data_IF_196049002249
#
_entry.id   IF_196049002249
#
_cell.length_a   1.000
_cell.length_b   1.000
_cell.length_c   1.000
_cell.angle_alpha   90.00
_cell.angle_beta   90.00
_cell.angle_gamma   90.00
#
_symmetry.space_group_name_H-M   'P 1'
#
loop_
_entity.id
_entity.type
_entity.pdbx_description
1 polymer ?
#
# COMPACT_ATOMS: atom_id res chain seq x y z
N UNK A 1 -9.82 38.02 18.99
CA UNK A 1 -9.03 39.25 18.87
C UNK A 1 -8.57 39.67 17.34
N UNK A 2 -9.46 39.83 15.99
CA UNK A 2 -10.09 41.38 16.23
C UNK A 2 -8.04 41.91 15.61
N UNK A 3 -8.24 42.70 14.19
CA UNK A 3 -9.08 43.67 13.52
C UNK A 3 -9.04 43.28 11.84
N UNK A 4 -10.21 44.21 11.59
CA UNK A 4 -10.32 44.06 10.09
C UNK A 4 -9.91 46.14 9.79
N UNK A 5 -9.98 46.11 8.68
CA UNK A 5 -10.18 47.10 7.62
C UNK A 5 -9.30 48.05 7.91
N UNK A 6 -8.39 49.06 6.53
CA UNK A 6 -9.78 49.36 5.58
C UNK A 6 -8.72 49.86 4.17
N UNK A 7 -9.49 50.30 3.21
CA UNK A 7 -9.05 50.60 2.06
C UNK A 7 -8.96 52.32 2.15
N UNK A 8 -7.96 52.66 1.20
CA UNK A 8 -8.72 53.86 0.61
C UNK A 8 -7.43 54.24 -0.20
N UNK A 9 -7.62 54.24 -1.86
CA UNK A 9 -7.50 55.54 -3.22
C UNK A 9 -5.95 56.34 -3.39
N UNK A 10 -5.18 56.62 -4.22
CA UNK A 10 -5.27 57.44 -5.24
C UNK A 10 -4.33 58.89 -4.20
N UNK A 11 -3.13 58.52 -5.07
CA UNK A 11 -3.09 60.17 -6.08
C UNK A 11 -1.45 60.60 -6.44
N UNK A 12 -0.86 60.39 -7.53
CA UNK A 12 0.15 61.00 -8.06
C UNK A 12 0.29 62.14 -7.74
N UNK A 13 1.74 62.31 -7.34
CA UNK A 13 1.93 64.27 -8.19
C UNK A 13 3.41 64.06 -9.28
N UNK A 14 3.19 64.62 -10.42
CA UNK A 14 4.46 65.40 -11.37
C UNK A 14 5.04 66.02 -10.15
N UNK A 15 6.25 66.70 -10.75
CA UNK A 15 6.97 67.92 -10.96
C UNK A 15 8.37 67.51 -11.72
N UNK A 16 8.33 68.38 -12.87
CA UNK A 16 9.71 68.35 -13.78
C UNK A 16 10.23 69.42 -13.40
N UNK A 17 11.59 69.88 -13.48
CA UNK A 17 12.23 71.37 -14.04
C UNK A 17 13.78 70.65 -13.75
N UNK A 18 14.76 70.91 -14.72
CA UNK A 18 14.97 72.10 -15.49
C UNK A 18 15.98 71.50 -16.61
N UNK A 19 15.70 71.58 -17.96
CA UNK A 19 16.75 71.72 -18.77
C UNK A 19 17.70 72.95 -19.12
N UNK A 20 18.58 73.96 -19.16
CA UNK A 20 19.17 75.30 -19.74
C UNK A 20 20.03 74.14 -20.32
N UNK A 21 19.76 74.64 -22.18
CA UNK A 21 21.33 74.69 -22.90
C UNK A 21 21.40 76.51 -23.15
N UNK A 22 22.30 76.85 -23.20
CA UNK A 22 22.84 78.29 -23.45
C UNK A 22 23.87 77.75 -24.45
N UNK A 23 23.76 78.36 -25.54
CA UNK A 23 25.15 77.96 -26.83
C UNK A 23 25.85 79.12 -26.55
N UNK A 24 27.18 79.02 -26.72
CA UNK A 24 28.33 79.50 -27.49
C UNK A 24 29.06 78.75 -28.34
N UNK A 25 28.90 79.55 -29.86
CA UNK A 25 29.31 79.35 -31.21
C UNK A 25 30.81 78.75 -31.36
N UNK A 26 31.25 78.14 -31.82
CA UNK A 26 32.67 77.40 -32.25
C UNK A 26 33.80 78.97 -32.85
N UNK A 27 34.43 79.17 -31.70
CA UNK A 27 35.76 79.47 -32.43
C UNK A 27 37.00 78.54 -32.74
N UNK A 28 37.34 78.11 -34.18
CA UNK A 28 37.90 77.18 -34.90
C UNK A 28 39.92 77.38 -34.61
N UNK A 29 40.21 77.00 -33.53
CA UNK A 29 41.56 77.18 -33.33
C UNK A 29 42.45 75.73 -33.44
N UNK A 30 43.27 75.17 -34.18
CA UNK A 30 43.87 73.76 -34.56
C UNK A 30 44.09 72.27 -33.95
N UNK A 31 43.86 71.36 -34.60
CA UNK A 31 43.45 70.05 -33.57
C UNK A 31 45.26 70.06 -32.97
N UNK A 32 46.24 70.00 -32.74
CA UNK A 32 47.34 69.85 -32.32
C UNK A 32 47.78 70.19 -30.49
N UNK A 33 46.98 71.26 -30.07
CA UNK A 33 47.76 71.55 -28.89
C UNK A 33 46.24 70.97 -27.75
N UNK A 34 45.17 70.38 -28.06
CA UNK A 34 44.41 70.18 -27.32
C UNK A 34 44.75 68.46 -27.22
N UNK A 35 45.27 68.05 -27.95
CA UNK A 35 45.67 66.55 -27.91
C UNK A 35 46.48 66.51 -26.85
N UNK A 36 47.44 67.33 -26.63
CA UNK A 36 48.59 67.37 -25.64
C UNK A 36 48.54 67.09 -24.28
N UNK A 37 47.51 67.93 -24.30
CA UNK A 37 46.98 68.36 -22.62
C UNK A 37 46.22 67.76 -22.13
N UNK A 38 45.03 66.57 -23.28
CA UNK A 38 43.90 65.62 -22.56
C UNK A 38 45.40 64.36 -22.34
N UNK A 39 46.29 64.06 -23.21
CA UNK A 39 47.34 62.54 -22.61
C UNK A 39 48.03 63.29 -21.57
N UNK A 40 48.10 64.39 -20.81
CA UNK A 40 48.64 64.37 -19.60
C UNK A 40 47.90 64.13 -18.34
N UNK A 41 46.30 64.80 -18.66
CA UNK A 41 45.10 64.38 -17.75
C UNK A 41 44.83 63.00 -17.52
N UNK A 42 44.79 62.16 -18.78
CA UNK A 42 45.31 60.97 -18.34
C UNK A 42 46.50 60.15 -17.53
N UNK A 43 47.41 60.34 -17.94
CA UNK A 43 48.40 59.88 -17.13
C UNK A 43 48.68 59.57 -15.55
N UNK A 44 47.63 60.86 -15.27
CA UNK A 44 47.57 61.63 -14.00
C UNK A 44 46.43 60.65 -13.18
N UNK A 45 45.48 60.06 -13.81
CA UNK A 45 44.31 59.23 -13.32
C UNK A 45 44.47 57.60 -13.14
N UNK A 46 46.16 57.35 -13.65
CA UNK A 46 46.42 55.94 -13.53
C UNK A 46 47.07 55.21 -11.93
N UNK A 47 46.91 56.15 -11.00
CA UNK A 47 47.70 55.96 -9.96
C UNK A 47 46.91 55.92 -9.09
N UNK A 48 45.82 55.17 -8.97
CA UNK A 48 44.97 54.77 -7.61
C UNK A 48 44.72 53.47 -7.70
N UNK A 49 45.55 52.83 -6.58
CA UNK A 49 45.86 51.93 -5.81
C UNK A 49 44.20 51.12 -5.82
N UNK A 50 43.61 49.52 -6.23
CA UNK A 50 42.03 49.35 -5.77
C UNK A 50 41.97 49.00 -4.26
N UNK A 51 40.71 49.41 -3.46
CA UNK A 51 41.28 49.28 -1.93
C UNK A 51 40.85 47.73 -2.19
N UNK A 52 41.03 46.44 -1.15
CA UNK A 52 40.74 45.68 -0.71
C UNK A 52 39.11 45.12 -0.78
N UNK A 53 38.57 44.43 -1.07
CA UNK A 53 36.88 44.05 -0.70
C UNK A 53 36.98 43.39 0.34
N UNK A 54 36.42 44.29 1.34
CA UNK A 54 35.74 43.60 2.49
C UNK A 54 34.62 42.93 2.10
N UNK A 55 34.76 41.52 2.21
CA UNK A 55 33.32 41.21 2.22
C UNK A 55 32.56 41.13 2.71
N UNK A 56 30.95 41.59 2.78
CA UNK A 56 30.37 41.09 3.66
C UNK A 56 29.67 40.33 4.73
N UNK A 57 29.33 40.25 5.70
CA UNK A 57 29.05 38.83 6.32
C UNK A 57 27.53 37.77 5.93
N UNK A 58 26.91 38.49 5.07
CA UNK A 58 25.57 38.08 4.34
C UNK A 58 26.05 37.70 3.20
N UNK A 59 27.28 37.93 2.43
CA UNK A 59 27.60 36.58 1.44
C UNK A 59 27.73 35.57 1.81
N UNK A 60 28.62 35.47 3.04
CA UNK A 60 29.70 33.97 3.85
C UNK A 60 28.37 33.37 3.71
N UNK A 61 27.20 33.84 4.81
CA UNK A 61 26.16 32.85 4.82
C UNK A 61 25.67 31.94 3.79
N UNK A 62 25.31 32.62 2.15
CA UNK A 62 25.44 32.25 1.29
C UNK A 62 26.02 31.14 0.52
N UNK A 63 26.89 31.26 1.23
CA UNK A 63 28.08 30.60 0.71
C UNK A 63 28.27 28.95 1.73
N UNK A 64 27.86 29.20 3.01
CA UNK A 64 27.93 28.16 4.25
C UNK A 64 26.67 27.44 3.35
N UNK A 65 25.77 27.62 3.13
CA UNK A 65 24.59 27.04 2.42
C UNK A 65 24.24 26.82 1.09
N UNK A 66 25.18 26.90 0.36
CA UNK A 66 25.55 26.60 -1.51
C UNK A 66 26.26 25.18 -1.08
N UNK A 67 27.39 25.84 -0.05
CA UNK A 67 27.98 24.19 0.68
C UNK A 67 27.80 23.81 1.24
N UNK A 68 26.79 23.57 1.90
CA UNK A 68 25.60 22.46 2.77
C UNK A 68 24.73 22.00 1.25
N UNK A 69 24.21 22.51 0.79
CA UNK A 69 23.57 22.06 -0.40
C UNK A 69 24.42 20.99 -1.02
N UNK A 70 25.64 21.61 -1.47
CA UNK A 70 26.51 20.55 -2.39
C UNK A 70 27.15 19.72 -1.70
N UNK A 71 27.22 19.53 -0.44
CA UNK A 71 27.91 18.28 0.04
C UNK A 71 26.60 17.48 0.50
N UNK A 72 25.15 17.42 0.24
CA UNK A 72 24.27 17.05 0.87
C UNK A 72 23.87 16.30 -0.32
N UNK A 73 24.01 16.59 -1.59
CA UNK A 73 23.51 16.10 -2.96
C UNK A 73 24.92 15.25 -3.08
N UNK A 74 25.98 15.84 -3.01
CA UNK A 74 27.20 14.74 -3.69
C UNK A 74 27.07 13.17 -2.21
N UNK A 75 27.12 13.42 -0.77
CA UNK A 75 26.45 12.13 -0.22
C UNK A 75 25.47 11.70 -0.86
N UNK A 76 24.16 12.12 -0.90
CA UNK A 76 22.97 11.25 -1.04
C UNK A 76 23.23 10.59 -3.12
N UNK A 77 24.26 11.47 -3.52
CA UNK A 77 24.46 10.75 -4.77
C UNK A 77 25.61 9.09 -4.58
N UNK A 78 26.37 9.68 -3.91
CA UNK A 78 27.35 8.47 -3.45
C UNK A 78 26.41 7.15 -2.95
N UNK A 79 25.60 7.60 -1.84
CA UNK A 79 24.52 7.19 -1.27
C UNK A 79 24.04 6.01 -2.19
N UNK A 80 22.96 6.61 -3.03
CA UNK A 80 22.44 6.29 -4.10
C UNK A 80 23.47 5.31 -5.01
N UNK A 81 24.20 5.30 -5.98
CA UNK A 81 25.02 4.57 -6.69
C UNK A 81 25.62 3.52 -5.81
N UNK A 82 26.23 3.64 -4.30
CA UNK A 82 26.01 2.28 -4.00
C UNK A 82 25.04 1.70 -3.40
N UNK A 83 23.80 2.23 -3.64
CA UNK A 83 22.34 1.34 -3.39
C UNK A 83 22.12 0.30 -4.52
N UNK A 84 22.44 1.19 -5.91
CA UNK A 84 22.58 0.65 -7.09
C UNK A 84 22.92 -0.79 -7.39
N UNK A 85 24.45 -0.59 -6.82
CA UNK A 85 25.34 -1.26 -6.78
C UNK A 85 25.32 -3.11 -5.86
N UNK A 86 24.27 -2.52 -4.79
CA UNK A 86 24.25 -3.60 -4.29
C UNK A 86 23.18 -4.73 -4.47
N UNK A 87 21.93 -4.38 -5.42
CA UNK A 87 20.90 -4.85 -5.90
C UNK A 87 21.59 -5.69 -7.24
N UNK A 88 22.59 -5.26 -7.68
CA UNK A 88 22.84 -5.62 -9.75
C UNK A 88 23.09 -7.21 -9.41
N UNK A 89 23.66 -7.99 -8.44
CA UNK A 89 24.04 -9.20 -8.14
C UNK A 89 22.93 -10.32 -8.43
N UNK A 90 21.86 -9.72 -7.56
CA UNK A 90 20.82 -10.88 -7.16
C UNK A 90 19.83 -11.54 -7.66
N UNK A 91 19.22 -10.58 -9.12
CA UNK A 91 18.67 -11.54 -10.02
C UNK A 91 19.35 -12.98 -10.32
N UNK A 92 20.41 -12.82 -11.01
CA UNK A 92 21.44 -13.86 -11.77
C UNK A 92 21.13 -15.23 -10.35
N UNK A 93 21.98 -15.03 -8.93
CA UNK A 93 21.85 -15.68 -8.11
C UNK A 93 20.43 -16.52 -7.53
N UNK A 94 19.26 -15.21 -8.17
CA UNK A 94 18.21 -15.58 -7.89
C UNK A 94 17.35 -16.75 -8.87
N UNK A 95 17.55 -16.36 -10.48
CA UNK A 95 17.53 -17.32 -11.58
C UNK A 95 18.01 -18.64 -11.14
N UNK A 96 19.35 -18.73 -10.70
CA UNK A 96 20.26 -20.34 -10.79
C UNK A 96 19.16 -20.91 -9.59
N UNK A 97 18.78 -20.27 -8.56
CA UNK A 97 18.65 -20.71 -7.19
C UNK A 97 17.63 -20.58 -6.38
N UNK A 98 15.99 -20.04 -6.82
CA UNK A 98 15.40 -19.26 -6.17
C UNK A 98 15.06 -20.11 -4.81
N UNK A 99 14.80 -21.25 -4.28
CA UNK A 99 14.64 -21.66 -2.47
C UNK A 99 15.75 -21.61 -1.67
N UNK A 100 16.69 -21.39 -2.24
CA UNK A 100 18.46 -21.53 -1.54
C UNK A 100 17.26 -19.82 -1.26
N UNK A 101 18.01 -18.43 -1.77
CA UNK A 101 17.71 -17.48 -1.58
C UNK A 101 16.42 -16.87 -1.18
N UNK A 102 15.43 -17.59 -1.46
CA UNK A 102 14.48 -17.59 -0.41
C UNK A 102 14.45 -18.36 1.19
N UNK A 103 14.90 -19.42 1.45
CA UNK A 103 15.39 -19.80 2.38
C UNK A 103 15.98 -19.32 3.26
N UNK A 104 17.54 -18.10 2.48
CA UNK A 104 18.31 -17.85 3.38
C UNK A 104 17.45 -16.76 3.77
N UNK A 105 16.47 -15.65 2.98
CA UNK A 105 16.21 -14.98 3.48
C UNK A 105 14.95 -14.57 4.69
N UNK A 106 14.15 -16.08 4.53
CA UNK A 106 13.52 -16.57 5.78
C UNK A 106 14.29 -16.90 7.06
N UNK A 107 15.63 -17.25 6.92
CA UNK A 107 16.40 -17.34 8.26
C UNK A 107 17.40 -16.23 8.54
N UNK A 108 17.17 -14.84 7.34
CA UNK A 108 17.36 -13.81 8.54
C UNK A 108 16.25 -12.94 8.82
N UNK A 109 15.03 -13.57 8.98
CA UNK A 109 14.23 -12.82 9.89
C UNK A 109 14.07 -12.97 11.00
N UNK A 110 14.05 -11.64 11.84
CA UNK A 110 14.14 -11.61 13.15
C UNK A 110 13.06 -12.72 14.29
N UNK A 111 13.62 -13.21 14.40
CA UNK A 111 12.75 -14.02 15.79
C UNK A 111 12.85 -13.57 17.53
N UNK A 112 11.87 -13.16 18.27
CA UNK A 112 10.32 -13.71 17.76
C UNK A 112 10.00 -12.59 16.86
N UNK A 113 8.67 -12.71 15.57
CA UNK A 113 8.39 -11.67 15.02
C UNK A 113 8.31 -10.41 15.75
N UNK A 114 8.04 -8.90 15.23
CA UNK A 114 7.69 -7.70 16.55
C UNK A 114 6.33 -7.70 15.83
N UNK A 115 5.67 -8.57 16.78
CA UNK A 115 4.20 -8.50 16.75
C UNK A 115 3.63 -7.76 17.42
N UNK A 116 2.70 -6.72 16.44
CA UNK A 116 2.37 -5.56 17.58
C UNK A 116 0.57 -5.57 17.74
N UNK A 117 -0.32 -6.81 16.92
CA UNK A 117 -1.37 -7.34 17.57
C UNK A 117 -1.84 -9.06 17.50
N UNK A 118 -2.41 -9.25 18.24
CA UNK A 118 -2.43 -10.70 17.72
C UNK A 118 -4.18 -10.18 17.46
N UNK A 119 -5.30 -11.25 16.30
CA UNK A 119 -5.83 -11.51 15.90
C UNK A 119 -6.30 -12.80 16.36
N UNK A 120 -7.69 -12.88 17.32
CA UNK A 120 -8.78 -14.19 17.92
C UNK A 120 -9.80 -13.69 17.28
N UNK A 121 -10.88 -14.82 17.68
CA UNK A 121 -12.13 -14.82 17.43
C UNK A 121 -12.81 -15.48 18.21
N UNK A 122 -13.79 -14.64 19.09
CA UNK A 122 -14.67 -15.39 19.98
C UNK A 122 -15.72 -16.17 19.80
N UNK A 123 -15.51 -15.98 18.22
CA UNK A 123 -17.26 -17.29 17.48
C UNK A 123 -15.66 -18.85 17.17
N UNK A 124 -16.72 -20.07 16.66
CA UNK A 124 -16.17 -21.12 16.12
C UNK A 124 -15.61 -20.20 14.87
N UNK A 125 -14.33 -21.38 14.39
CA UNK A 125 -13.56 -20.92 13.12
C UNK A 125 -14.60 -21.28 12.16
N UNK A 126 -14.95 -20.55 11.08
CA UNK A 126 -15.53 -21.31 9.69
C UNK A 126 -14.99 -22.28 8.84
N UNK A 127 -13.29 -22.16 9.20
CA UNK A 127 -12.44 -23.21 8.31
C UNK A 127 -11.61 -23.81 9.48
N UNK A 128 -11.43 -25.07 9.11
CA UNK A 128 -10.44 -25.69 9.91
C UNK A 128 -9.10 -25.28 9.35
N UNK A 129 -8.00 -24.70 10.00
CA UNK A 129 -7.15 -24.06 9.29
C UNK A 129 -5.96 -24.41 10.39
N UNK A 130 -5.29 -25.23 10.37
CA UNK A 130 -3.93 -25.58 11.54
C UNK A 130 -3.02 -24.78 11.45
N UNK A 131 -2.79 -23.95 10.53
CA UNK A 131 -1.56 -23.52 10.49
C UNK A 131 -1.54 -22.10 11.11
N UNK A 132 -0.52 -21.15 12.04
CA UNK A 132 -0.25 -20.00 12.61
C UNK A 132 0.49 -18.98 11.13
N UNK A 133 -0.34 -17.56 11.56
CA UNK A 133 -0.19 -16.91 10.57
C UNK A 133 0.53 -15.67 10.68
N UNK A 134 1.46 -14.76 10.51
CA UNK A 134 1.92 -13.57 10.19
C UNK A 134 1.77 -12.50 9.56
N UNK A 135 1.27 -11.73 9.55
CA UNK A 135 0.43 -10.95 8.38
C UNK A 135 1.58 -9.85 8.94
N UNK A 136 1.89 -9.15 7.60
CA UNK A 136 3.19 -7.97 7.28
C UNK A 136 2.38 -7.09 6.65
N UNK A 137 1.97 -5.91 7.57
CA UNK A 137 0.96 -5.19 6.88
C UNK A 137 1.10 -3.47 6.31
N UNK A 138 -0.07 -2.65 6.02
CA UNK A 138 -0.42 -1.24 6.19
C UNK A 138 -1.32 -1.70 7.04
N UNK A 139 -2.04 -0.73 7.95
CA UNK A 139 -3.80 -1.00 7.90
C UNK A 139 -4.47 -0.64 6.95
N UNK A 140 -3.77 0.81 5.91
CA UNK A 140 -4.56 1.40 5.70
C UNK A 140 -4.68 0.90 3.81
N UNK A 141 -3.74 0.34 3.58
CA UNK A 141 -3.25 -0.31 1.99
C UNK A 141 -4.73 -1.40 2.04
N UNK A 142 -4.88 -0.88 0.47
CA UNK A 142 -6.40 -1.82 -0.02
C UNK A 142 -5.83 -3.39 -0.03
N UNK A 143 -4.73 -3.34 -0.45
CA UNK A 143 -4.01 -4.68 -0.63
C UNK A 143 -4.23 -5.73 0.83
N UNK A 144 -3.59 -5.12 1.87
CA UNK A 144 -3.48 -5.93 3.24
C UNK A 144 -5.10 -6.10 3.36
N UNK A 145 -6.12 -5.08 3.42
CA UNK A 145 -7.23 -5.01 3.86
C UNK A 145 -7.96 -5.99 3.06
N UNK A 146 -7.77 -6.26 1.90
CA UNK A 146 -8.15 -7.87 1.12
C UNK A 146 -7.82 -9.48 1.89
N UNK A 147 -6.44 -9.46 2.15
CA UNK A 147 -5.80 -10.38 3.00
C UNK A 147 -6.79 -10.75 4.15
N UNK A 148 -6.59 -9.67 5.18
CA UNK A 148 -7.66 -9.31 6.52
C UNK A 148 -9.01 -9.71 6.04
N UNK A 149 -9.73 -9.23 5.36
CA UNK A 149 -11.49 -9.44 4.99
C UNK A 149 -11.49 -10.76 4.69
N UNK A 150 -10.59 -11.81 4.13
CA UNK A 150 -10.53 -13.16 3.95
C UNK A 150 -10.29 -13.29 5.17
N UNK A 151 -9.52 -13.58 5.84
CA UNK A 151 -9.14 -13.82 7.06
C UNK A 151 -10.07 -14.04 8.16
N UNK A 152 -10.48 -12.52 8.44
CA UNK A 152 -11.51 -12.65 9.33
C UNK A 152 -13.01 -13.24 9.09
N UNK A 153 -13.52 -12.90 7.42
CA UNK A 153 -14.23 -13.99 7.29
C UNK A 153 -14.70 -15.53 7.78
N UNK A 154 -13.69 -16.01 7.32
CA UNK A 154 -13.14 -17.38 7.98
C UNK A 154 -12.77 -17.78 8.98
N UNK A 155 -12.28 -16.44 10.20
CA UNK A 155 -12.14 -16.75 11.47
C UNK A 155 -11.11 -17.31 11.51
N UNK A 156 -9.90 -17.09 10.91
CA UNK A 156 -8.53 -17.81 11.13
C UNK A 156 -7.70 -16.73 12.01
N UNK A 157 -7.42 -17.20 13.04
CA UNK A 157 -6.57 -16.70 14.05
C UNK A 157 -5.17 -16.08 13.28
N UNK A 158 -4.50 -14.55 13.28
CA UNK A 158 -2.66 -14.26 13.00
C UNK A 158 -2.68 -13.40 13.90
N UNK A 159 -1.47 -13.05 13.58
CA UNK A 159 -0.68 -12.29 14.49
C UNK A 159 -0.47 -10.99 13.28
N UNK A 160 -0.48 -9.80 13.46
CA UNK A 160 -0.02 -8.35 12.82
C UNK A 160 1.45 -8.33 12.91
N UNK A 161 2.23 -8.32 12.20
CA UNK A 161 3.15 -7.02 11.95
C UNK A 161 2.73 -5.69 11.28
N UNK A 162 3.38 -3.89 12.01
CA UNK A 162 2.90 -3.29 11.09
C UNK A 162 4.11 -2.61 10.55
N UNK A 163 3.98 -3.04 9.38
CA UNK A 163 5.02 -2.36 8.92
C UNK A 163 5.35 -0.83 8.51
N UNK A 164 6.71 -0.03 9.06
CA UNK A 164 7.05 0.99 8.35
C UNK A 164 7.15 1.57 7.31
N UNK A 165 5.53 2.32 7.07
CA UNK A 165 5.97 2.78 5.60
C UNK A 165 6.58 3.88 4.75
N UNK A 166 7.59 3.98 5.79
CA UNK A 166 9.24 4.96 5.23
C UNK A 166 10.23 4.33 5.06
N UNK A 167 10.54 3.28 6.44
CA UNK A 167 11.57 2.74 6.51
C UNK A 167 11.43 1.53 6.15
N UNK A 168 10.28 0.42 5.85
CA UNK A 168 10.21 -0.77 5.51
C UNK A 168 11.28 -1.96 6.30
N UNK A 169 11.55 -1.55 7.75
CA UNK A 169 12.45 -2.43 8.68
C UNK A 169 12.28 -3.63 8.60
N UNK A 170 10.90 -3.85 9.28
CA UNK A 170 9.88 -5.41 9.18
C UNK A 170 10.05 -6.36 8.28
N UNK A 171 10.34 -5.76 6.77
CA UNK A 171 10.10 -6.43 5.80
C UNK A 171 11.68 -6.72 5.09
N UNK A 172 12.97 -6.12 5.63
CA UNK A 172 14.14 -6.26 4.68
C UNK A 172 14.59 -7.11 4.81
N UNK A 173 14.40 -8.62 5.49
CA UNK A 173 14.50 -9.69 5.34
C UNK A 173 14.46 -10.17 4.09
N UNK A 174 12.91 -9.94 3.78
CA UNK A 174 12.66 -10.84 2.41
C UNK A 174 13.14 -9.93 1.35
N UNK A 175 12.82 -10.86 0.15
CA UNK A 175 13.19 -10.34 -1.19
C UNK A 175 12.19 -9.91 -1.96
N UNK A 176 10.69 -10.09 -1.66
CA UNK A 176 9.71 -9.30 -1.75
C UNK A 176 9.88 -8.15 -1.12
N UNK A 177 9.62 -6.93 -1.58
CA UNK A 177 9.77 -5.94 -0.75
C UNK A 177 8.24 -4.88 -1.03
N UNK A 178 7.06 -5.95 -1.10
CA UNK A 178 5.64 -5.12 -1.04
C UNK A 178 4.77 -5.95 0.18
N UNK A 179 3.81 -5.81 0.47
CA UNK A 179 2.91 -5.99 1.38
C UNK A 179 1.65 -5.88 0.73
N UNK A 180 1.01 -7.17 1.55
CA UNK A 180 0.79 -7.92 2.06
C UNK A 180 1.86 -8.99 2.21
N UNK A 181 2.47 -9.26 3.28
CA UNK A 181 3.34 -10.76 3.03
C UNK A 181 2.86 -11.44 4.23
N UNK A 182 2.69 -12.79 4.14
CA UNK A 182 2.07 -13.67 5.05
C UNK A 182 3.07 -14.82 5.42
N UNK A 183 3.66 -14.96 6.54
CA UNK A 183 4.21 -16.06 7.02
C UNK A 183 3.25 -17.09 7.72
N UNK A 184 3.83 -18.51 7.09
CA UNK A 184 3.51 -19.44 7.95
C UNK A 184 4.73 -20.24 8.88
N UNK A 185 4.42 -19.58 9.84
CA UNK A 185 5.17 -19.77 10.99
C UNK A 185 5.52 -21.30 11.52
N UNK A 186 5.10 -22.51 11.63
CA UNK A 186 4.90 -23.67 11.48
C UNK A 186 5.40 -24.41 10.39
N UNK A 187 5.29 -23.99 9.01
CA UNK A 187 5.98 -24.42 7.88
C UNK A 187 7.47 -23.17 7.52
N UNK A 188 7.33 -22.76 8.27
CA UNK A 188 8.62 -21.17 7.52
C UNK A 188 8.10 -20.96 5.96
N UNK A 189 7.22 -20.88 5.68
CA UNK A 189 6.47 -20.80 4.20
C UNK A 189 6.50 -19.14 4.12
N UNK A 190 6.43 -18.25 3.17
CA UNK A 190 6.37 -16.59 3.61
C UNK A 190 5.62 -16.82 1.76
N UNK A 191 4.35 -16.40 2.16
CA UNK A 191 2.76 -15.57 0.83
C UNK A 191 3.24 -13.93 0.42
N UNK A 192 3.08 -14.18 -1.09
CA UNK A 192 3.33 -12.74 -1.35
C UNK A 192 2.29 -12.34 -2.22
N UNK A 193 2.09 -11.10 -2.44
CA UNK A 193 1.01 -10.58 -3.57
C UNK A 193 -0.61 -11.32 -2.82
N UNK A 194 -1.31 -10.15 -2.24
CA UNK A 194 -2.67 -10.23 -2.33
C UNK A 194 -3.28 -11.26 -2.06
N UNK A 195 -3.97 -11.00 -3.51
CA UNK A 195 -4.69 -12.09 -4.63
C UNK A 195 -4.23 -13.52 -4.56
N UNK A 196 -2.47 -13.91 -4.40
CA UNK A 196 -2.03 -15.08 -4.27
C UNK A 196 -2.41 -15.56 -3.23
N UNK A 197 -1.68 -15.03 -1.74
CA UNK A 197 -1.99 -15.57 -0.43
C UNK A 197 -3.78 -16.15 -0.17
N UNK A 198 -4.26 -14.81 -0.92
CA UNK A 198 -6.47 -15.52 -0.56
C UNK A 198 -6.24 -17.06 -1.36
N UNK A 199 -5.45 -16.82 -2.64
CA UNK A 199 -5.74 -18.15 -3.62
C UNK A 199 -5.33 -19.69 -3.16
N UNK A 200 -3.96 -19.23 -2.72
CA UNK A 200 -3.49 -20.04 -1.91
C UNK A 200 -3.98 -20.97 -0.45
N UNK A 201 -4.50 -20.21 0.31
CA UNK A 201 -5.07 -20.26 1.51
C UNK A 201 -6.26 -20.88 1.25
N UNK A 202 -7.10 -20.41 0.40
CA UNK A 202 -8.35 -20.92 -0.70
C UNK A 202 -8.34 -22.45 -0.82
N UNK A 203 -7.30 -22.45 -2.04
CA UNK A 203 -6.98 -23.52 -2.51
C UNK A 203 -6.67 -24.72 -2.15
N UNK A 204 -5.56 -24.61 -0.46
CA UNK A 204 -5.55 -25.42 0.59
C UNK A 204 -6.84 -25.96 1.02
N UNK A 205 -7.55 -25.15 1.50
CA UNK A 205 -8.46 -25.07 1.90
C UNK A 205 -9.89 -26.39 1.63
N UNK A 206 -9.80 -26.07 0.08
CA UNK A 206 -10.12 -26.76 -0.90
C UNK A 206 -9.63 -28.30 -1.21
N UNK A 207 -8.58 -28.70 -0.82
CA UNK A 207 -8.04 -29.64 -0.65
C UNK A 207 -7.23 -29.54 0.54
N UNK A 208 -7.58 -30.14 1.28
CA UNK A 208 -7.02 -30.92 2.98
C UNK A 208 -6.04 -31.77 2.77
N UNK A 209 -5.92 -32.81 1.73
CA UNK A 209 -5.10 -33.76 1.85
C UNK A 209 -3.84 -33.81 1.36
N UNK A 210 -3.60 -31.96 0.48
CA UNK A 210 -2.37 -31.55 0.30
C UNK A 210 -1.52 -30.91 1.37
N UNK A 211 -0.51 -31.10 1.66
CA UNK A 211 0.12 -30.28 2.43
C UNK A 211 0.46 -29.05 1.66
N UNK A 212 0.50 -27.87 2.39
CA UNK A 212 0.65 -26.51 2.03
C UNK A 212 1.81 -26.43 1.07
N UNK A 213 2.68 -26.79 1.22
CA UNK A 213 3.68 -27.03 0.32
C UNK A 213 4.01 -27.37 -1.49
N UNK A 214 2.86 -28.14 -1.69
CA UNK A 214 2.68 -29.32 -2.55
C UNK A 214 1.37 -28.25 -3.41
N UNK A 215 0.34 -27.31 -2.80
CA UNK A 215 -0.36 -26.33 -3.18
C UNK A 215 0.57 -25.16 -3.81
N UNK A 216 1.75 -24.45 -3.16
CA UNK A 216 2.81 -23.78 -3.32
C UNK A 216 3.30 -23.90 -5.04
N UNK A 217 3.20 -25.04 -5.45
CA UNK A 217 4.07 -25.41 -6.70
C UNK A 217 3.51 -24.77 -7.45
N UNK A 218 2.03 -24.86 -7.54
CA UNK A 218 1.05 -23.89 -8.55
C UNK A 218 0.94 -22.54 -8.65
N UNK A 219 1.57 -21.98 -7.99
CA UNK A 219 1.99 -20.21 -7.22
C UNK A 219 3.20 -19.63 -7.35
N UNK A 220 4.18 -20.36 -8.88
CA UNK A 220 5.36 -19.91 -8.53
C UNK A 220 5.07 -17.99 -9.12
N UNK A 221 6.46 -17.69 -9.16
CA UNK A 221 6.68 -16.32 -9.30
C UNK A 221 7.24 -16.45 -10.38
N UNK A 222 6.98 -14.90 -11.14
CA UNK A 222 8.15 -14.82 -12.52
C UNK A 222 8.59 -13.77 -11.68
N UNK A 223 10.22 -14.03 -12.20
CA UNK A 223 11.17 -12.79 -11.43
C UNK A 223 11.35 -11.95 -12.44
N UNK A 224 11.43 -10.46 -11.82
CA UNK A 224 12.27 -9.87 -13.59
C UNK A 224 12.85 -8.64 -12.95
N UNK A 225 13.57 -8.41 -13.67
CA UNK A 225 14.63 -7.25 -12.84
C UNK A 225 13.92 -5.72 -13.32
N UNK A 226 13.56 -4.74 -12.91
CA UNK A 226 12.84 -3.14 -13.62
C UNK A 226 14.18 -2.62 -14.47
N UNK A 227 13.94 -1.42 -14.56
CA UNK A 227 15.11 -0.79 -15.31
C UNK A 227 15.49 0.23 -14.42
N UNK A 228 15.38 -0.16 -13.08
CA UNK A 228 16.03 0.82 -12.07
C UNK A 228 16.80 -0.50 -11.39
N UNK A 229 17.03 -1.65 -11.59
CA UNK A 229 17.44 -2.86 -10.85
C UNK A 229 17.22 -3.91 -9.67
N UNK A 230 15.47 -3.06 -9.51
CA UNK A 230 15.24 -3.98 -8.64
C UNK A 230 14.33 -4.80 -9.08
N UNK A 231 13.84 -6.01 -8.01
CA UNK A 231 13.36 -7.75 -8.26
C UNK A 231 11.74 -7.62 -8.32
N UNK A 232 11.36 -7.76 -9.27
CA UNK A 232 9.75 -7.59 -9.48
C UNK A 232 8.94 -8.83 -9.62
N UNK A 233 8.80 -9.38 -8.57
CA UNK A 233 7.76 -10.88 -8.76
C UNK A 233 6.16 -10.54 -9.03
N UNK A 234 5.87 -11.37 -10.12
CA UNK A 234 4.89 -11.72 -11.00
C UNK A 234 4.15 -12.76 -10.37
N UNK A 235 2.96 -13.06 -10.23
CA UNK A 235 2.16 -14.43 -9.95
C UNK A 235 1.29 -15.00 -10.99
N UNK A 236 1.21 -15.48 -11.71
CA UNK A 236 0.34 -15.45 -13.37
C UNK A 236 -1.11 -16.51 -12.88
N UNK A 237 -0.85 -17.26 -11.63
CA UNK A 237 -1.79 -18.04 -11.42
C UNK A 237 -2.32 -17.07 -10.03
N UNK A 238 -2.87 -16.07 -9.52
CA UNK A 238 -2.58 -15.27 -8.40
C UNK A 238 -4.55 -15.82 -8.14
N UNK A 239 -5.16 -15.70 -9.35
CA UNK A 239 -6.12 -15.31 -9.16
C UNK A 239 -7.16 -16.95 -9.43
N UNK A 240 -5.73 -18.14 -9.75
CA UNK A 240 -6.53 -19.45 -10.19
C UNK A 240 -6.98 -19.96 -8.67
N UNK A 241 -7.92 -20.95 -8.63
CA UNK A 241 -7.90 -22.00 -6.95
C UNK A 241 -7.98 -23.61 -7.28
N UNK A 242 -7.04 -23.83 -6.73
CA UNK A 242 -6.43 -25.02 -7.51
C UNK A 242 -7.85 -25.92 -6.50
N UNK A 243 -8.45 -26.79 -7.41
CA UNK A 243 -9.34 -27.97 -7.15
C UNK A 243 -8.67 -29.12 -6.72
N UNK A 244 -9.40 -30.30 -5.98
CA UNK A 244 -8.73 -31.40 -5.69
C UNK A 244 -9.54 -32.65 -7.04
N UNK A 245 -8.82 -33.38 -7.61
CA UNK A 245 -9.03 -34.10 -8.38
C UNK A 245 -10.10 -35.70 -7.36
N UNK A 246 -10.77 -35.97 -8.07
CA UNK A 246 -12.25 -36.90 -7.92
C UNK A 246 -11.43 -38.01 -7.04
N UNK A 247 -10.55 -38.29 -7.32
CA UNK A 247 -9.70 -39.82 -6.61
C UNK A 247 -9.42 -38.78 -5.28
N UNK A 248 -8.73 -37.38 -5.35
CA UNK A 248 -8.63 -37.12 -4.06
C UNK A 248 -9.33 -36.94 -3.23
N UNK A 249 -10.88 -36.72 -3.51
CA UNK A 249 -12.25 -36.35 -2.86
C UNK A 249 -12.43 -37.86 -2.16
N UNK A 250 -12.01 -38.87 -3.35
CA UNK A 250 -12.98 -40.26 -2.78
C UNK A 250 -11.91 -40.37 -1.53
N UNK A 251 -10.27 -40.61 -1.32
CA UNK A 251 -9.70 -40.61 -0.60
C UNK A 251 -9.86 -40.20 0.97
N UNK A 252 -10.54 -38.62 0.88
CA UNK A 252 -11.06 -38.36 1.96
C UNK A 252 -12.39 -39.02 2.48
N UNK A 253 -13.13 -38.92 1.62
CA UNK A 253 -14.08 -40.04 2.70
C UNK A 253 -14.10 -41.49 2.89
N UNK A 254 -12.85 -42.02 2.17
CA UNK A 254 -12.57 -43.41 2.78
C UNK A 254 -12.05 -42.99 3.57
N UNK A 255 -10.73 -42.03 3.60
CA UNK A 255 -10.36 -41.78 5.47
C UNK A 255 -11.03 -41.59 6.45
N UNK A 256 -12.33 -40.51 6.14
CA UNK A 256 -13.10 -40.38 7.42
C UNK A 256 -14.15 -41.56 7.52
N UNK A 257 -14.48 -41.96 6.53
CA UNK A 257 -15.45 -43.33 6.50
C UNK A 257 -14.36 -44.21 7.34
N UNK A 258 -13.30 -44.68 7.21
CA UNK A 258 -11.74 -45.62 8.06
C UNK A 258 -12.01 -44.91 9.80
N UNK A 259 -12.34 -43.46 9.73
CA UNK A 259 -11.75 -42.99 11.08
C UNK A 259 -13.16 -42.83 11.77
N UNK A 260 -14.14 -42.94 11.08
CA UNK A 260 -15.18 -42.93 11.84
C UNK A 260 -15.33 -44.17 12.24
N UNK A 261 -15.60 -45.30 11.51
CA UNK A 261 -15.17 -47.04 11.98
C UNK A 261 -14.63 -47.18 12.77
N UNK A 262 -13.38 -46.75 12.82
CA UNK A 262 -12.19 -46.78 13.85
C UNK A 262 -12.81 -45.97 15.28
N UNK A 263 -13.39 -45.23 15.29
CA UNK A 263 -13.62 -44.24 16.57
C UNK A 263 -14.97 -44.99 16.68
N UNK A 264 -16.05 -45.32 16.04
CA UNK A 264 -17.52 -46.19 16.43
C UNK A 264 -16.70 -47.46 17.02
N UNK A 265 -16.04 -48.38 16.60
CA UNK A 265 -15.36 -49.69 17.59
C UNK A 265 -14.79 -49.30 18.52
N UNK A 266 -13.99 -48.33 18.81
CA UNK A 266 -13.30 -47.89 20.15
C UNK A 266 -14.72 -47.52 20.70
N UNK A 267 -15.29 -47.05 20.73
CA UNK A 267 -16.61 -46.17 21.24
C UNK A 267 -17.52 -47.47 21.61
N UNK A 268 -18.33 -48.61 20.43
CA UNK A 268 -18.51 -49.92 20.28
C UNK A 268 -18.04 -50.66 22.15
N UNK A 269 -16.64 -50.71 21.74
CA UNK A 269 -16.01 -51.54 23.02
C UNK A 269 -16.63 -50.55 24.02
N UNK A 270 -16.13 -49.27 24.53
CA UNK A 270 -16.65 -48.09 25.39
C UNK A 270 -18.06 -48.41 25.98
N UNK A 271 -18.89 -48.51 24.80
CA UNK A 271 -20.66 -48.14 24.77
C UNK A 271 -21.06 -49.67 24.82
N UNK A 272 -20.20 -51.17 24.69
CA UNK A 272 -20.56 -52.18 25.45
C UNK A 272 -20.93 -52.60 26.58
N UNK A 273 -20.01 -51.90 27.43
CA UNK A 273 -19.70 -51.22 29.06
C UNK A 273 -20.88 -50.06 29.89
N UNK A 274 -21.57 -49.71 28.88
CA UNK A 274 -22.39 -48.70 29.17
C UNK A 274 -23.95 -49.18 28.76
N UNK A 275 -24.89 -49.07 29.29
CA UNK A 275 -26.36 -49.50 28.78
C UNK A 275 -26.86 -47.90 28.76
N UNK A 276 -27.58 -48.26 27.64
CA UNK A 276 -28.69 -47.45 27.27
C UNK A 276 -28.60 -45.99 27.24
N UNK A 277 -28.63 -45.31 26.07
CA UNK A 277 -29.36 -44.41 25.15
C UNK A 277 -28.90 -43.92 23.92
N UNK A 278 -29.88 -43.16 23.22
CA UNK A 278 -30.28 -43.49 21.12
C UNK A 278 -29.36 -42.58 20.91
N UNK A 279 -28.81 -43.09 19.99
CA UNK A 279 -27.84 -42.42 18.67
C UNK A 279 -28.51 -41.04 18.33
N UNK A 280 -27.53 -39.83 18.22
CA UNK A 280 -27.52 -38.91 17.30
C UNK A 280 -27.11 -38.96 16.08
N UNK A 281 -28.35 -38.86 15.00
CA UNK A 281 -27.75 -39.10 13.56
C UNK A 281 -27.00 -37.78 13.57
N UNK A 282 -25.72 -37.72 13.11
CA UNK A 282 -25.18 -37.50 12.32
C UNK A 282 -24.87 -36.92 11.18
N UNK A 283 -26.09 -36.12 10.22
CA UNK A 283 -26.17 -35.68 9.20
C UNK A 283 -24.97 -35.43 7.88
N UNK A 284 -24.33 -36.41 7.45
CA UNK A 284 -23.11 -36.28 6.31
C UNK A 284 -23.10 -34.98 5.20
N UNK A 285 -24.65 -34.45 5.29
CA UNK A 285 -24.78 -33.79 4.36
C UNK A 285 -24.18 -32.10 4.84
N UNK A 286 -23.45 -32.03 5.46
CA UNK A 286 -23.37 -30.60 5.98
C UNK A 286 -21.22 -30.65 5.65
N UNK A 287 -21.01 -31.44 5.48
CA UNK A 287 -19.39 -31.42 4.88
C UNK A 287 -19.20 -31.14 3.18
N UNK A 288 -20.03 -31.32 2.60
CA UNK A 288 -20.12 -31.38 0.45
C UNK A 288 -20.03 -29.37 0.56
N UNK A 289 -18.79 -28.95 0.63
CA UNK A 289 -18.76 -27.54 0.12
C UNK A 289 -18.91 -28.07 -1.51
N UNK A 290 -20.30 -27.45 -1.68
CA UNK A 290 -21.19 -27.48 -3.21
C UNK A 290 -20.11 -27.05 -3.88
N UNK A 291 -20.08 -28.21 -5.37
CA UNK A 291 -18.84 -27.73 -6.28
C UNK A 291 -19.21 -26.90 -6.73
N UNK A 292 -18.23 -26.00 -6.65
CA UNK A 292 -18.27 -24.57 -8.32
C UNK A 292 -18.43 -24.88 -9.23
N UNK A 293 -19.59 -24.65 -10.09
CA UNK A 293 -19.17 -24.66 -11.37
C UNK A 293 -18.21 -24.30 -11.94
N UNK A 294 -17.82 -24.17 -13.50
CA UNK A 294 -16.87 -23.71 -13.91
C UNK A 294 -17.14 -22.51 -14.14
N UNK A 295 -18.25 -22.23 -14.26
CA UNK A 295 -18.66 -20.74 -15.05
C UNK A 295 -18.73 -19.75 -13.51
N UNK A 296 -18.81 -20.16 -12.40
CA UNK A 296 -19.16 -19.47 -10.88
C UNK A 296 -17.86 -19.40 -11.07
N UNK A 297 -16.41 -20.03 -10.61
CA UNK A 297 -14.94 -19.74 -10.46
C UNK A 297 -14.56 -18.81 -11.39
N UNK A 298 -14.92 -19.10 -12.72
CA UNK A 298 -14.56 -17.93 -13.91
C UNK A 298 -15.00 -16.25 -13.53
N UNK A 299 -16.62 -16.55 -13.07
CA UNK A 299 -17.02 -14.80 -13.29
C UNK A 299 -15.99 -14.88 -11.52
N UNK A 300 -16.16 -15.90 -10.17
CA UNK A 300 -15.24 -14.76 -8.75
C UNK A 300 -14.37 -14.45 -9.46
N UNK A 301 -13.42 -15.35 -10.74
CA UNK A 301 -11.98 -14.71 -11.28
C UNK A 301 -12.14 -13.58 -12.05
N UNK A 302 -12.99 -13.27 -12.81
CA UNK A 302 -13.32 -12.21 -12.95
C UNK A 302 -13.53 -10.75 -12.44
N UNK A 303 -14.12 -10.92 -11.63
CA UNK A 303 -14.31 -10.15 -10.15
C UNK A 303 -13.14 -9.52 -9.25
N UNK A 304 -12.19 -10.75 -9.40
CA UNK A 304 -11.09 -10.14 -8.38
C UNK A 304 -10.02 -9.59 -9.33
N UNK A 305 -9.61 -10.17 -10.61
CA UNK A 305 -9.49 -9.70 -11.62
C UNK A 305 -9.83 -7.97 -11.90
N UNK A 306 -10.97 -7.79 -11.84
CA UNK A 306 -11.18 -6.43 -11.78
C UNK A 306 -11.44 -5.51 -10.76
N UNK A 307 -10.90 -6.11 -8.87
CA UNK A 307 -10.44 -5.11 -8.41
C UNK A 307 -9.16 -4.65 -8.34
N UNK A 308 -7.91 -5.68 -8.60
CA UNK A 308 -6.56 -5.25 -8.91
C UNK A 308 -6.28 -4.58 -9.89
N UNK A 309 -7.11 -4.80 -10.95
CA UNK A 309 -7.20 -3.86 -12.52
C UNK A 309 -7.82 -2.51 -12.75
N UNK A 310 -9.05 -2.44 -12.25
CA UNK A 310 -9.91 -1.32 -12.58
C UNK A 310 -9.80 -0.49 -11.08
N UNK A 311 -10.30 -1.45 -10.37
CA UNK A 311 -11.31 -0.62 -8.85
C UNK A 311 -10.22 0.60 -7.91
N UNK A 312 -9.33 -0.32 -7.84
CA UNK A 312 -8.08 0.03 -7.24
C UNK A 312 -7.41 1.07 -7.72
N UNK A 313 -7.12 1.26 -9.05
CA UNK A 313 -6.83 2.08 -9.82
C UNK A 313 -7.84 3.47 -9.63
N UNK A 314 -9.08 3.71 -9.17
CA UNK A 314 -10.08 4.60 -9.43
C UNK A 314 -10.50 5.47 -7.65
N UNK A 315 -9.42 4.14 -6.91
CA UNK A 315 -9.81 4.97 -4.95
C UNK A 315 -8.77 5.77 -5.14
N UNK A 316 -7.79 5.75 -5.24
CA UNK A 316 -6.52 6.38 -5.17
C UNK A 316 -6.44 7.91 -5.28
N UNK A 317 -7.31 8.11 -6.77
CA UNK A 317 -7.77 9.37 -7.31
C UNK A 317 -8.76 10.19 -6.51
N UNK A 318 -9.68 9.50 -5.96
CA UNK A 318 -10.65 9.73 -5.22
C UNK A 318 -10.51 10.11 -3.83
N UNK A 319 -9.20 9.61 -2.84
CA UNK A 319 -8.91 10.04 -2.21
C UNK A 319 -8.12 11.36 -1.79
N UNK A 320 -7.56 11.52 -2.71
CA UNK A 320 -6.43 12.72 -3.28
C UNK A 320 -7.07 13.61 -3.70
N UNK A 321 -8.26 13.91 -4.41
CA UNK A 321 -8.56 14.52 -5.42
C UNK A 321 -8.42 15.87 -5.07
N UNK A 322 -8.64 16.34 -4.18
CA UNK A 322 -8.04 18.22 -3.46
C UNK A 322 -7.00 17.64 -2.63
N UNK A 323 -6.38 19.17 -2.17
CA UNK A 323 -5.43 18.93 -1.42
C UNK A 323 -6.14 18.71 -0.02
N UNK A 324 -7.55 19.19 0.26
CA UNK A 324 -7.69 19.50 2.24
C UNK A 324 -8.37 17.54 2.06
N UNK A 325 -8.46 16.97 1.22
CA UNK A 325 -9.01 15.59 1.38
C UNK A 325 -7.96 14.90 1.33
N UNK A 326 -6.70 14.91 0.36
CA UNK A 326 -5.65 14.69 0.74
C UNK A 326 -4.93 14.43 2.12
N UNK A 327 -4.77 15.59 2.65
CA UNK A 327 -4.82 15.87 4.11
C UNK A 327 -5.50 15.25 4.67
N UNK A 328 -6.73 15.64 5.00
CA UNK A 328 -7.55 14.43 5.97
C UNK A 328 -7.30 13.08 5.37
N UNK A 329 -7.07 12.97 4.15
CA UNK A 329 -6.90 11.10 3.89
C UNK A 329 -5.47 10.92 4.90
N UNK A 330 -4.76 11.66 5.13
CA UNK A 330 -3.11 11.16 6.07
C UNK A 330 -3.47 11.21 7.31
N UNK A 331 -4.80 12.49 7.30
CA UNK A 331 -4.88 12.16 9.38
C UNK A 331 -5.41 11.14 9.58
N UNK A 332 -6.51 10.53 8.69
CA UNK A 332 -6.92 9.41 8.83
C UNK A 332 -6.26 8.70 8.83
N UNK A 333 -4.89 8.55 8.11
CA UNK A 333 -4.31 7.19 7.84
C UNK A 333 -3.50 7.41 9.28
N UNK A 334 -2.71 8.23 9.87
CA UNK A 334 -2.09 8.33 10.87
C UNK A 334 -3.16 8.26 12.17
N UNK A 335 -4.26 7.98 12.20
CA UNK A 335 -5.33 7.76 13.03
C UNK A 335 -5.21 6.36 13.04
N UNK A 336 -6.01 6.20 11.94
CA UNK A 336 -6.21 4.33 11.90
C UNK A 336 -4.87 3.18 11.85
N UNK A 337 -3.82 3.37 11.69
CA UNK A 337 -2.09 2.89 11.77
C UNK A 337 -1.61 3.51 13.04
N UNK A 338 -2.11 4.25 13.94
CA UNK A 338 -1.55 4.54 14.96
C UNK A 338 0.00 4.64 14.80
N UNK A 339 0.15 5.97 14.18
CA UNK A 339 1.34 6.21 13.79
C UNK A 339 2.09 7.36 14.95
N UNK A 340 1.33 7.64 16.05
CA UNK A 340 1.44 8.56 16.94
C UNK A 340 2.07 8.01 17.90
N UNK A 341 2.50 6.20 17.83
CA UNK A 341 3.30 4.97 18.53
C UNK A 341 4.49 4.76 17.79
N UNK A 342 4.51 4.93 16.12
CA UNK A 342 5.43 4.25 15.35
C UNK A 342 6.06 5.47 15.30
N UNK A 343 5.74 6.06 14.78
CA UNK A 343 6.92 7.80 14.54
C UNK A 343 6.79 9.03 15.26
N UNK A 344 8.31 9.39 15.64
CA UNK A 344 7.83 10.75 16.54
C UNK A 344 7.43 11.57 15.62
N UNK A 345 6.84 12.45 16.95
CA UNK A 345 5.71 13.62 16.25
C UNK A 345 6.18 14.34 15.02
N UNK A 346 7.32 14.71 14.76
CA UNK A 346 8.67 15.85 13.66
C UNK A 346 8.17 15.07 12.55
N UNK A 347 8.17 13.37 12.04
CA UNK A 347 8.91 12.55 11.31
C UNK A 347 7.07 12.55 10.54
N UNK A 348 6.24 12.19 11.72
CA UNK A 348 4.64 11.76 11.70
C UNK A 348 4.30 13.47 10.70
N UNK A 349 4.46 14.67 11.33
CA UNK A 349 3.99 15.70 10.72
C UNK A 349 4.53 15.81 9.17
N UNK A 350 5.64 15.39 8.91
CA UNK A 350 6.42 15.80 7.36
C UNK A 350 5.58 14.56 6.89
N UNK A 351 5.50 13.47 7.10
CA UNK A 351 4.66 12.30 6.32
C UNK A 351 3.28 12.34 6.24
N UNK A 352 2.31 13.16 7.28
CA UNK A 352 1.21 13.82 7.04
C UNK A 352 0.92 14.60 5.62
N UNK A 353 1.64 16.21 6.16
CA UNK A 353 1.54 16.77 5.50
C UNK A 353 2.40 17.18 4.01
N UNK A 354 3.62 16.73 3.87
CA UNK A 354 4.12 16.39 2.59
C UNK A 354 3.72 15.39 1.95
N UNK A 355 3.07 14.07 2.40
CA UNK A 355 3.01 13.26 1.86
C UNK A 355 1.48 13.34 1.08
N UNK A 356 0.93 14.01 2.09
CA UNK A 356 -0.82 14.71 1.35
C UNK A 356 -0.28 15.48 0.20
N UNK A 357 0.78 16.45 0.10
CA UNK A 357 1.10 17.20 -1.05
C UNK A 357 1.38 16.07 -2.73
N UNK A 358 2.45 15.17 -2.00
CA UNK A 358 2.94 14.56 -3.09
C UNK A 358 1.85 13.29 -3.79
N UNK A 359 0.68 12.94 -2.60
CA UNK A 359 0.00 11.82 -3.03
C UNK A 359 -1.20 12.51 -4.27
N UNK A 360 -1.53 14.19 -3.81
CA UNK A 360 -2.18 15.01 -4.62
C UNK A 360 -1.66 14.87 -6.05
N UNK A 361 -0.45 15.42 -5.93
CA UNK A 361 0.32 14.98 -7.42
C UNK A 361 0.50 13.60 -8.47
N UNK A 362 0.53 12.87 -7.44
CA UNK A 362 0.43 11.30 -7.61
C UNK A 362 -1.14 11.24 -8.73
N UNK A 363 -1.90 11.23 -7.37
CA UNK A 363 -3.67 11.26 -8.27
C UNK A 363 -3.51 12.00 -9.20
N UNK A 364 -3.28 13.26 -9.92
CA UNK A 364 -3.49 13.84 -10.85
C UNK A 364 -2.49 12.69 -11.77
N UNK A 365 -1.31 12.41 -11.91
CA UNK A 365 -1.10 11.34 -12.87
C UNK A 365 -1.48 10.11 -12.66
N UNK A 366 -2.14 9.49 -12.19
CA UNK A 366 -2.52 8.50 -11.83
C UNK A 366 -4.34 8.41 -12.50
N UNK A 367 -4.75 9.88 -12.64
CA UNK A 367 -6.27 9.81 -13.34
C UNK A 367 -5.73 9.93 -14.49
N UNK A 368 -4.63 10.36 -15.10
CA UNK A 368 -4.27 10.74 -16.68
C UNK A 368 -3.91 9.43 -16.87
N UNK A 369 -3.07 8.37 -16.29
CA UNK A 369 -2.60 7.39 -17.00
C UNK A 369 -3.61 6.31 -16.80
N UNK A 370 -4.40 6.03 -15.86
CA UNK A 370 -6.07 5.21 -16.15
C UNK A 370 -7.45 5.79 -16.71
N UNK A 371 -6.97 7.10 -17.35
CA UNK A 371 -8.22 7.52 -18.23
C UNK A 371 -9.64 7.51 -17.34
N UNK A 372 -9.26 8.17 -16.36
CA UNK A 372 -10.30 8.31 -15.23
C UNK A 372 -10.72 9.40 -15.85
N UNK A 373 -12.44 9.57 -15.84
CA UNK A 373 -12.94 10.71 -15.58
C UNK A 373 -12.97 12.22 -15.24
N UNK A 374 -13.28 13.46 -15.59
CA UNK A 374 -12.91 14.72 -15.03
C UNK A 374 -13.05 14.74 -13.59
N UNK A 375 -14.16 14.62 -13.41
CA UNK A 375 -14.82 14.40 -11.82
C UNK A 375 -15.04 12.80 -12.01
N UNK A 376 -13.73 12.73 -10.71
CA UNK A 376 -13.08 11.71 -10.34
C UNK A 376 -14.18 10.79 -9.86
N UNK A 377 -15.51 11.43 -8.94
CA UNK A 377 -16.27 10.56 -7.88
C UNK A 377 -17.34 9.87 -9.11
N UNK A 378 -17.93 10.57 -10.49
CA UNK A 378 -18.20 9.55 -11.39
C UNK A 378 -17.86 8.45 -11.59
N UNK A 379 -16.59 8.10 -11.51
CA UNK A 379 -15.54 7.20 -12.22
C UNK A 379 -15.41 5.99 -11.18
N UNK A 380 -15.71 6.74 -9.41
CA UNK A 380 -16.39 5.61 -8.42
C UNK A 380 -17.52 5.10 -8.49
N UNK A 381 -18.84 5.52 -8.80
CA UNK A 381 -19.97 5.97 -8.92
C UNK A 381 -20.14 4.30 -9.94
N UNK A 382 -19.48 5.33 -10.73
CA UNK A 382 -19.59 3.91 -11.97
C UNK A 382 -18.79 2.76 -11.60
N UNK A 383 -17.84 2.45 -10.79
CA UNK A 383 -17.75 1.30 -10.52
C UNK A 383 -18.74 0.38 -9.69
N UNK A 384 -19.06 1.44 -8.63
CA UNK A 384 -20.18 0.79 -7.41
C UNK A 384 -21.49 0.80 -7.99
N UNK A 385 -21.42 1.29 -8.88
CA UNK A 385 -23.31 0.61 -9.45
C UNK A 385 -22.57 -0.56 -10.35
N UNK A 386 -21.43 -0.82 -10.97
CA UNK A 386 -21.18 -1.45 -12.05
C UNK A 386 -20.94 -2.93 -10.98
N UNK A 387 -20.55 -2.78 -9.65
CA UNK A 387 -20.64 -3.65 -9.00
C UNK A 387 -21.93 -4.16 -8.45
N UNK A 388 -23.02 -3.29 -8.25
CA UNK A 388 -23.77 -3.47 -7.64
C UNK A 388 -24.70 -4.54 -8.34
N UNK A 389 -24.89 -3.58 -9.63
CA UNK A 389 -25.55 -4.50 -10.85
C UNK A 389 -25.05 -5.85 -11.12
N UNK A 390 -23.87 -6.37 -11.14
CA UNK A 390 -23.25 -7.72 -10.83
C UNK A 390 -23.97 -8.75 -9.65
N UNK A 391 -24.29 -8.12 -8.66
CA UNK A 391 -24.81 -8.48 -7.04
C UNK A 391 -25.97 -8.82 -8.43
N UNK A 392 -26.75 -7.88 -8.47
CA UNK A 392 -28.27 -8.37 -9.13
C UNK A 392 -29.27 -7.96 -7.63
N UNK A 393 -30.35 -9.02 -8.06
CA UNK A 393 -31.16 -9.51 -6.90
C UNK A 393 -30.82 -10.76 -5.68
N UNK A 394 -29.22 -10.80 -5.88
CA UNK A 394 -28.83 -11.50 -4.76
C UNK A 394 -28.55 -10.86 -3.02
N UNK A 395 -27.65 -11.65 -2.14
CA UNK A 395 -27.60 -11.33 -1.16
C UNK A 395 -25.88 -10.57 -1.00
N UNK A 396 -24.88 -11.09 -1.69
CA UNK A 396 -23.74 -11.28 -2.62
C UNK A 396 -23.11 -11.96 -3.60
N UNK A 397 -21.78 -11.28 -4.51
CA UNK A 397 -21.94 -11.87 -5.66
C UNK A 397 -22.34 -13.42 -5.68
N UNK A 398 -21.31 -13.63 -3.97
CA UNK A 398 -21.26 -15.57 -4.26
C UNK A 398 -22.99 -15.95 -4.06
N UNK A 399 -23.98 -15.68 -4.11
CA UNK A 399 -25.32 -15.92 -3.98
C UNK A 399 -25.66 -15.53 -2.53
N UNK A 400 -25.82 -16.63 -1.52
CA UNK A 400 -26.36 -16.44 -0.53
C UNK A 400 -25.15 -16.32 0.50
N UNK A 401 -24.12 -16.55 0.20
CA UNK A 401 -22.63 -16.63 0.96
C UNK A 401 -21.79 -15.58 0.31
N UNK A 402 -20.77 -14.59 0.78
CA UNK A 402 -19.66 -14.28 0.17
C UNK A 402 -18.79 -14.86 -0.73
N UNK A 403 -18.37 -14.62 -1.86
CA UNK A 403 -17.11 -14.93 -2.57
C UNK A 403 -15.94 -14.73 -2.22
N UNK A 404 -14.64 -14.47 -3.02
CA UNK A 404 -13.63 -14.36 -2.62
C UNK A 404 -13.41 -12.73 -3.62
N UNK A 405 -14.84 -12.96 -4.35
CA UNK A 405 -14.83 -11.01 -5.27
C UNK A 405 -15.34 -10.22 -4.15
N UNK A 406 -16.38 -10.77 -3.51
CA UNK A 406 -17.35 -9.97 -2.21
C UNK A 406 -15.93 -9.32 -1.49
N UNK A 407 -15.68 -10.77 -1.19
CA UNK A 407 -14.23 -10.34 0.00
C UNK A 407 -13.21 -9.29 -0.07
N UNK A 408 -13.13 -9.53 -1.55
CA UNK A 408 -11.78 -8.44 -2.08
C UNK A 408 -12.09 -7.11 -2.26
N UNK A 409 -13.54 -6.73 -2.75
CA UNK A 409 -13.97 -5.56 -2.95
C UNK A 409 -14.25 -4.67 -1.34
N UNK A 410 -14.58 -5.83 -1.24
CA UNK A 410 -15.01 -5.36 0.96
C UNK A 410 -13.50 -4.67 1.48
N UNK A 411 -13.17 -5.74 1.04
CA UNK A 411 -11.47 -4.93 1.73
C UNK A 411 -11.09 -4.12 0.94
N UNK A 412 -11.28 -3.53 -0.12
CA UNK A 412 -10.57 -2.26 -0.97
C UNK A 412 -11.48 -1.21 -0.27
N UNK A 413 -12.56 -1.28 0.19
CA UNK A 413 -13.38 -0.20 0.57
C UNK A 413 -12.98 -0.08 2.05
N UNK A 414 -12.73 -0.83 2.71
CA UNK A 414 -12.65 -0.38 4.00
C UNK A 414 -11.37 -0.31 4.13
N UNK A 415 -10.21 -0.16 3.15
CA UNK A 415 -9.04 0.81 3.48
C UNK A 415 -9.44 1.61 3.54
N UNK A 416 -10.71 2.55 2.66
CA UNK A 416 -10.95 4.12 2.96
C UNK A 416 -11.94 4.08 3.42
N UNK A 417 -13.08 3.33 4.52
CA UNK A 417 -14.03 4.09 5.22
C UNK A 417 -14.04 5.04 6.14
N UNK A 418 -12.99 5.53 6.71
CA UNK A 418 -12.61 7.23 7.12
C UNK A 418 -12.69 8.19 6.36
N UNK A 419 -12.41 7.92 5.02
CA UNK A 419 -12.15 8.98 3.80
C UNK A 419 -13.34 9.74 3.86
N UNK A 420 -13.56 10.84 2.81
CA UNK A 420 -14.66 11.73 3.00
C UNK A 420 -15.54 10.91 1.52
N UNK A 421 -14.50 10.63 0.70
CA UNK A 421 -15.07 9.88 -0.71
C UNK A 421 -15.86 8.69 -0.34
N UNK A 422 -15.43 7.99 0.98
CA UNK A 422 -16.40 6.32 1.19
C UNK A 422 -17.55 7.11 1.77
N UNK A 423 -17.95 8.33 2.37
CA UNK A 423 -18.78 8.74 2.80
C UNK A 423 -20.00 9.22 1.20
N UNK A 424 -19.00 10.16 0.46
CA UNK A 424 -19.99 10.26 -0.84
C UNK A 424 -20.31 9.09 -0.95
N UNK A 425 -19.41 7.87 -1.70
CA UNK A 425 -19.65 6.54 -2.25
C UNK A 425 -21.12 5.84 -1.90
N UNK A 426 -20.92 5.96 -0.44
CA UNK A 426 -22.08 5.65 0.46
C UNK A 426 -23.46 6.03 0.00
N UNK A 427 -23.30 7.61 0.06
CA UNK A 427 -24.81 7.98 -0.17
C UNK A 427 -25.55 8.06 -1.68
N UNK A 428 -24.05 8.31 -2.60
CA UNK A 428 -24.79 8.42 -4.03
C UNK A 428 -24.63 7.68 -4.95
N UNK A 429 -25.29 6.33 -4.54
CA UNK A 429 -24.93 4.59 -5.00
C UNK A 429 -25.77 3.64 -4.07
N UNK A 430 -26.14 2.87 -4.31
CA UNK A 430 -26.45 1.56 -4.25
C UNK A 430 -25.87 0.61 -3.64
N UNK A 431 -24.72 0.46 -3.18
CA UNK A 431 -23.93 -0.19 -2.79
C UNK A 431 -23.64 -0.02 -1.11
N UNK A 432 -24.49 0.75 -0.47
CA UNK A 432 -24.46 0.69 1.01
C UNK A 432 -25.13 -0.29 2.13
N UNK A 433 -26.28 -1.46 1.09
CA UNK A 433 -26.91 -2.19 1.98
C UNK A 433 -25.97 -3.40 2.08
N UNK A 434 -25.27 -4.18 0.46
CA UNK A 434 -24.22 -5.22 0.39
C UNK A 434 -23.20 -4.53 1.45
N UNK A 435 -22.64 -3.56 1.20
CA UNK A 435 -21.40 -3.47 2.74
C UNK A 435 -21.52 -3.60 3.81
N UNK A 436 -22.71 -3.11 4.15
CA UNK A 436 -23.38 -3.07 5.72
C UNK A 436 -23.36 -4.54 6.04
N UNK A 437 -23.99 -5.42 5.05
CA UNK A 437 -24.07 -6.91 5.17
C UNK A 437 -22.63 -7.42 5.04
N UNK A 438 -21.76 -7.15 4.01
CA UNK A 438 -20.05 -7.59 4.62
C UNK A 438 -19.60 -7.24 6.07
N UNK A 439 -20.09 -6.21 6.02
CA UNK A 439 -19.64 -5.87 7.58
C UNK A 439 -19.44 -6.21 8.93
N UNK A 440 -20.78 -6.03 8.71
CA UNK A 440 -21.80 -7.46 9.64
C UNK A 440 -21.42 -8.84 9.49
N UNK A 441 -21.16 -9.82 8.65
CA UNK A 441 -20.55 -10.94 8.21
C UNK A 441 -18.99 -11.41 8.87
N UNK A 442 -18.13 -10.03 8.29
CA UNK A 442 -16.62 -9.95 8.44
C UNK A 442 -15.95 -9.57 9.67
N UNK A 443 -16.74 -8.50 10.68
CA UNK A 443 -15.98 -7.81 11.77
C UNK A 443 -16.40 -8.18 12.92
N UNK A 444 -17.89 -8.66 13.22
CA UNK A 444 -18.07 -9.50 14.19
C UNK A 444 -17.05 -10.44 14.55
N UNK A 445 -17.11 -10.59 16.47
CA UNK A 445 -16.18 -11.54 16.88
C UNK A 445 -14.40 -11.55 16.73
N UNK A 446 -14.11 -10.28 16.19
CA UNK A 446 -12.47 -9.95 15.82
C UNK A 446 -12.14 -9.64 17.29
N UNK A 447 -11.25 -9.94 18.09
CA UNK A 447 -10.85 -9.70 19.47
C UNK A 447 -9.34 -9.27 18.53
N UNK A 448 -9.05 -7.61 19.08
CA UNK A 448 -7.93 -7.49 18.91
C UNK A 448 -7.03 -6.90 19.77
N UNK A 449 -5.85 -7.92 19.97
CA UNK A 449 -4.95 -7.65 21.55
C UNK A 449 -3.74 -7.09 20.92
N UNK A 450 -4.04 -6.03 21.16
CA UNK A 450 -2.59 -4.96 21.10
C UNK A 450 -1.41 -5.14 21.87
N UNK A 451 0.01 -5.61 21.39
CA UNK A 451 0.99 -5.84 22.14
C UNK A 451 1.79 -4.50 22.69
N UNK A 452 1.70 -4.23 23.87
CA UNK A 452 2.49 -3.41 24.17
C UNK A 452 3.95 -3.92 24.41
N UNK A 453 4.90 -3.37 23.44
CA UNK A 453 6.06 -2.92 22.98
C UNK A 453 6.47 -1.78 24.99
N UNK A 454 7.17 -2.60 25.68
CA UNK A 454 7.52 -1.14 26.80
C UNK A 454 8.50 -0.51 26.06
N UNK A 455 8.60 0.69 25.93
CA UNK A 455 9.68 1.53 25.26
C UNK A 455 10.19 1.98 26.19
#
# INVERSE_FOLDING_TARGET
MSLLLLATSRKFPTSIFRQRILLFTPRLLSSNQVNNDILQAQKQQLKVEPPSPKQSPRLRRYHYYLLSIATGALIGTIYALRQVRKHEGVLPEYVSNPEILERKAMDARPLPPPVTKHIEFDAPPRVNFPYRLTLYQYVTCPFCCKVRAYLNYNRIPYDIVEVNSVMHTETKWSLYDRVPIVVIENEHIQLNDSSMIVSAIESYLRQPTKTFKNIMKSYKAIVEKNQKGKLFFTYPNKYLIVESSINDQLEVIEKEEKSVINNESKSFFARWFSKSSPQPEIKPKQILRKKHSNEENQFERQWREWVDNKFIHVVSPNIYCTLRQSLDTFRWFSKAGDWEEIFPWYQRWIIVYLGAIVMRGVSIHLKKKYNINDNVRISLYECANEWVDAIGDKDYLGGSEPNLGDLNVYGVLTAIQGCEAFQDLMTNTKIQPWFERMKNLVEPHRIDTPVRHKH
#
